data_IF_706339611464
#
_entry.id   IF_706339611464
#
_cell.length_a   1.000
_cell.length_b   1.000
_cell.length_c   1.000
_cell.angle_alpha   90.00
_cell.angle_beta   90.00
_cell.angle_gamma   90.00
#
_symmetry.space_group_name_H-M   'P 1'
#
loop_
_entity.id
_entity.type
_entity.pdbx_description
1 polymer ?
#
# COMPACT_ATOMS: atom_id res chain seq x y z
N UNK A 1 68.43 -49.37 -2.38
CA UNK A 1 67.92 -48.91 -0.86
C UNK A 1 66.52 -48.02 -2.22
N UNK A 2 65.72 -48.79 -1.51
CA UNK A 2 64.38 -48.73 -2.38
C UNK A 2 63.86 -47.66 -1.16
N UNK A 3 63.21 -46.02 -1.75
CA UNK A 3 63.12 -45.18 -1.09
C UNK A 3 61.11 -45.38 -1.52
N UNK A 4 60.29 -45.06 -0.07
CA UNK A 4 59.34 -45.09 0.19
C UNK A 4 57.80 -44.53 -0.86
N UNK A 5 56.97 -45.25 -1.43
CA UNK A 5 56.14 -45.12 -2.59
C UNK A 5 55.00 -44.13 -1.35
N UNK A 6 54.94 -43.12 -1.88
CA UNK A 6 53.49 -41.96 -1.12
C UNK A 6 52.17 -42.20 -2.11
N UNK A 7 51.37 -43.19 -1.50
CA UNK A 7 49.91 -43.05 -1.99
C UNK A 7 49.27 -41.92 -1.97
N UNK A 8 48.61 -41.14 -2.69
CA UNK A 8 47.79 -40.05 -2.17
C UNK A 8 46.54 -40.69 -1.96
N UNK A 9 45.99 -40.12 -0.58
CA UNK A 9 44.89 -39.93 -0.22
C UNK A 9 43.20 -39.51 -0.64
N UNK A 10 42.63 -40.37 -1.36
CA UNK A 10 41.59 -39.85 -2.11
C UNK A 10 40.65 -38.52 -0.89
N UNK A 11 40.66 -37.32 -1.54
CA UNK A 11 40.03 -36.03 -1.13
C UNK A 11 38.45 -36.43 -1.75
N UNK A 12 37.75 -36.73 -0.28
CA UNK A 12 36.19 -36.59 -0.95
C UNK A 12 35.84 -35.25 -1.01
N UNK A 13 35.60 -35.10 -2.31
CA UNK A 13 34.81 -33.85 -2.51
C UNK A 13 33.25 -34.84 -2.77
N UNK A 14 32.80 -34.19 -1.29
CA UNK A 14 31.32 -34.44 -1.16
C UNK A 14 30.75 -33.42 -1.89
N UNK A 15 30.15 -33.84 -2.83
CA UNK A 15 29.12 -32.89 -3.55
C UNK A 15 28.10 -32.01 -2.55
N UNK A 16 28.19 -30.71 -3.09
CA UNK A 16 26.93 -30.24 -2.77
C UNK A 16 25.70 -31.36 -2.18
N UNK A 17 25.00 -31.80 -0.83
CA UNK A 17 23.64 -32.01 -1.23
C UNK A 17 23.06 -30.85 -1.98
N UNK A 18 22.02 -31.76 -3.15
CA UNK A 18 20.83 -30.92 -3.26
C UNK A 18 19.79 -30.55 -1.84
N UNK A 19 19.85 -29.26 -1.81
CA UNK A 19 18.71 -28.52 -0.61
C UNK A 19 17.33 -29.77 -1.12
N UNK A 20 17.04 -29.73 0.78
CA UNK A 20 15.70 -30.78 0.25
C UNK A 20 14.93 -29.35 0.57
N UNK A 21 14.25 -29.12 -0.29
CA UNK A 21 13.06 -28.28 -0.32
C UNK A 21 11.77 -28.49 0.59
N UNK A 22 11.53 -27.95 1.49
CA UNK A 22 10.29 -27.85 2.68
C UNK A 22 9.26 -26.80 1.78
N UNK A 23 7.89 -27.63 1.87
CA UNK A 23 6.64 -27.03 1.40
C UNK A 23 5.73 -26.33 2.56
N UNK A 24 5.75 -25.15 3.00
CA UNK A 24 5.24 -24.55 4.39
C UNK A 24 3.62 -24.14 3.42
N UNK A 25 2.88 -24.44 3.96
CA UNK A 25 1.50 -24.15 3.69
C UNK A 25 1.21 -22.91 3.83
N UNK A 26 0.59 -22.05 3.27
CA UNK A 26 0.36 -20.33 3.04
C UNK A 26 -0.82 -20.02 4.00
N UNK A 27 -0.32 -19.54 5.37
CA UNK A 27 -1.65 -19.63 6.23
C UNK A 27 -1.70 -17.73 6.22
N UNK A 28 -2.55 -17.68 7.07
CA UNK A 28 -3.06 -16.33 7.45
C UNK A 28 -2.17 -16.22 8.72
N UNK A 29 -1.41 -16.30 9.71
CA UNK A 29 -0.49 -16.30 10.45
C UNK A 29 0.79 -16.10 9.83
N UNK A 30 0.93 -16.38 8.94
CA UNK A 30 2.16 -15.75 7.79
C UNK A 30 1.77 -14.81 7.35
N UNK A 31 0.34 -13.86 6.98
CA UNK A 31 0.56 -12.54 6.79
C UNK A 31 0.01 -11.59 7.33
N UNK A 32 0.80 -10.18 6.93
CA UNK A 32 0.57 -8.64 7.76
C UNK A 32 0.09 -7.88 6.83
N UNK A 33 -1.08 -7.54 7.37
CA UNK A 33 -0.94 -6.26 6.69
C UNK A 33 -2.75 -6.85 5.67
N UNK A 34 -3.14 -7.49 5.74
CA UNK A 34 -4.11 -8.16 5.14
C UNK A 34 -5.09 -7.94 6.19
N UNK A 35 -6.90 -7.44 6.27
CA UNK A 35 -7.42 -7.56 7.03
C UNK A 35 -8.90 -8.96 7.10
N UNK A 36 -8.01 -9.68 5.81
CA UNK A 36 -9.22 -10.69 5.68
C UNK A 36 -8.39 -11.75 4.59
N UNK A 37 -8.68 -12.99 4.57
CA UNK A 37 -8.07 -13.94 4.09
C UNK A 37 -9.45 -14.83 3.18
N UNK A 38 -9.48 -15.30 2.13
CA UNK A 38 -9.80 -15.49 1.18
C UNK A 38 -9.40 -17.32 0.41
N UNK A 39 -9.85 -18.19 1.22
CA UNK A 39 -9.47 -19.46 0.62
C UNK A 39 -10.22 -19.72 -0.84
N UNK A 40 -9.55 -19.56 -1.79
CA UNK A 40 -9.77 -20.09 -3.71
C UNK A 40 -9.52 -21.37 -3.87
N UNK A 41 -9.81 -22.35 -4.71
CA UNK A 41 -9.21 -23.10 -5.36
C UNK A 41 -7.91 -23.15 -6.39
N UNK A 42 -7.42 -21.88 -6.85
CA UNK A 42 -6.28 -21.13 -6.81
C UNK A 42 -5.03 -20.76 -6.27
N UNK A 43 -5.46 -20.65 -4.72
CA UNK A 43 -4.56 -20.16 -3.29
C UNK A 43 -5.30 -19.48 -2.72
N UNK A 44 -4.07 -18.86 -1.98
CA UNK A 44 -4.66 -17.77 -0.66
C UNK A 44 -5.19 -16.40 -1.11
N UNK A 45 -6.19 -15.97 -1.37
CA UNK A 45 -6.30 -14.44 -1.54
C UNK A 45 -6.53 -13.39 -0.41
N UNK A 46 -4.94 -12.48 -0.19
CA UNK A 46 -5.59 -11.66 0.71
C UNK A 46 -6.26 -10.41 0.78
N UNK A 47 -7.45 -10.42 1.20
CA UNK A 47 -8.00 -8.61 1.25
C UNK A 47 -7.83 -7.67 1.98
N UNK A 48 -7.82 -6.71 1.39
CA UNK A 48 -7.56 -4.81 2.31
C UNK A 48 -9.07 -4.60 3.13
N UNK A 49 -9.90 -5.30 2.48
CA UNK A 49 -11.12 -4.92 3.32
C UNK A 49 -11.94 -6.47 3.80
N UNK A 50 -12.66 -6.30 4.78
CA UNK A 50 -13.61 -7.94 5.50
C UNK A 50 -14.46 -8.04 4.16
N UNK A 51 -14.78 -9.42 4.10
CA UNK A 51 -15.90 -9.62 3.28
C UNK A 51 -17.42 -8.98 3.53
N UNK A 52 -17.63 -8.80 4.57
CA UNK A 52 -18.85 -7.66 5.44
C UNK A 52 -18.77 -6.26 4.28
N UNK A 53 -17.29 -6.11 3.91
CA UNK A 53 -17.47 -4.51 3.90
C UNK A 53 -18.00 -4.76 1.95
N UNK A 54 -17.61 -5.99 1.53
CA UNK A 54 -17.61 -5.69 -0.14
C UNK A 54 -19.18 -6.30 -0.41
N UNK A 55 -19.53 -7.15 0.76
CA UNK A 55 -20.73 -7.39 0.48
C UNK A 55 -21.77 -6.04 0.41
N UNK A 56 -21.49 -5.27 1.04
CA UNK A 56 -22.64 -4.18 1.21
C UNK A 56 -21.94 -2.97 0.14
N UNK A 57 -21.96 -2.95 -1.31
CA UNK A 57 -21.86 -2.24 -2.54
C UNK A 57 -20.15 -2.01 -3.10
N UNK A 58 -19.14 -2.93 -2.81
CA UNK A 58 -18.41 -2.82 -3.34
C UNK A 58 -18.97 -2.94 -4.97
N UNK A 59 -18.25 -1.75 -5.64
CA UNK A 59 -18.29 -1.62 -7.51
C UNK A 59 -17.01 -2.42 -7.90
N UNK A 60 -16.85 -2.59 -9.02
CA UNK A 60 -16.21 -3.51 -9.84
C UNK A 60 -14.49 -3.18 -9.42
N UNK A 61 -14.52 -1.74 -9.46
CA UNK A 61 -13.16 -0.67 -9.08
C UNK A 61 -12.89 -0.99 -7.63
N UNK A 62 -13.78 -0.79 -6.69
CA UNK A 62 -13.28 -1.19 -5.07
C UNK A 62 -13.05 -2.44 -5.45
N UNK A 63 -13.17 -3.61 -5.49
CA UNK A 63 -13.13 -5.07 -5.69
C UNK A 63 -11.54 -5.30 -6.41
N UNK A 64 -11.51 -4.75 -7.17
CA UNK A 64 -10.13 -5.00 -7.57
C UNK A 64 -9.09 -4.20 -6.70
N UNK A 65 -9.12 -3.38 -6.22
CA UNK A 65 -8.56 -1.85 -5.65
C UNK A 65 -8.32 -3.01 -4.42
N UNK A 66 -9.55 -3.50 -4.12
CA UNK A 66 -8.76 -4.00 -2.34
C UNK A 66 -8.02 -5.15 -2.54
N UNK A 67 -8.45 -6.38 -3.38
CA UNK A 67 -7.55 -7.34 -3.93
C UNK A 67 -6.44 -6.93 -4.03
N UNK A 68 -5.55 -6.25 -4.71
CA UNK A 68 -4.23 -5.87 -4.62
C UNK A 68 -3.63 -5.58 -3.46
N UNK A 69 -2.52 -6.66 -2.85
CA UNK A 69 -2.04 -6.20 -1.63
C UNK A 69 -0.85 -5.06 -1.34
N UNK A 70 -1.58 -4.06 -1.66
CA UNK A 70 -0.45 -3.00 -0.87
C UNK A 70 -0.50 -3.18 0.40
N UNK A 71 1.10 -2.88 1.18
CA UNK A 71 1.47 -3.20 2.40
C UNK A 71 0.99 -4.21 2.74
N UNK A 72 0.72 -5.62 2.33
CA UNK A 72 0.60 -6.99 2.15
C UNK A 72 1.63 -7.73 2.41
N UNK A 73 2.53 -8.39 3.33
CA UNK A 73 3.51 -8.89 3.30
C UNK A 73 3.11 -10.38 3.87
N UNK A 74 4.12 -11.94 3.78
CA UNK A 74 4.55 -13.23 4.07
C UNK A 74 5.20 -12.74 5.25
N UNK A 75 5.51 -13.03 6.80
CA UNK A 75 6.29 -12.64 7.76
C UNK A 75 6.95 -13.91 8.65
N UNK A 76 7.87 -14.52 7.97
CA UNK A 76 8.13 -15.51 8.55
C UNK A 76 9.75 -15.31 9.30
N UNK A 77 9.79 -16.23 10.01
CA UNK A 77 11.39 -16.63 10.46
C UNK A 77 11.91 -18.26 10.39
N UNK A 78 13.41 -18.22 10.03
CA UNK A 78 13.79 -19.00 9.07
C UNK A 78 15.10 -19.10 9.00
N UNK A 79 16.06 -20.13 9.31
CA UNK A 79 17.48 -20.66 8.74
C UNK A 79 17.47 -20.76 7.69
N UNK A 80 16.87 -20.54 6.19
CA UNK A 80 16.56 -20.68 5.28
C UNK A 80 17.56 -20.05 4.14
N UNK A 81 18.46 -20.40 3.51
CA UNK A 81 19.30 -19.74 2.34
C UNK A 81 18.76 -19.72 1.61
N UNK A 82 17.47 -20.22 0.79
CA UNK A 82 16.90 -20.36 -0.18
C UNK A 82 15.36 -20.36 -0.30
N UNK A 83 14.37 -19.54 -0.57
CA UNK A 83 12.99 -19.22 -0.61
C UNK A 83 12.15 -19.29 -1.98
N UNK A 84 11.47 -19.89 -2.00
CA UNK A 84 10.56 -19.67 -3.38
C UNK A 84 9.04 -19.54 -3.31
N UNK A 85 8.35 -18.45 -4.09
CA UNK A 85 7.32 -18.56 -3.61
C UNK A 85 6.18 -18.54 -5.22
N UNK A 86 5.18 -19.71 -4.89
CA UNK A 86 4.15 -19.95 -6.25
C UNK A 86 3.50 -18.74 -6.33
N UNK A 87 2.54 -18.16 -7.00
CA UNK A 87 2.07 -17.20 -6.87
C UNK A 87 1.08 -16.84 -8.56
N UNK A 88 -0.47 -16.77 -8.23
CA UNK A 88 -0.78 -16.60 -9.27
C UNK A 88 -1.44 -15.12 -9.44
N UNK A 89 -0.54 -14.29 -10.25
CA UNK A 89 -0.89 -12.95 -10.04
C UNK A 89 -2.30 -12.19 -11.23
N UNK A 90 -2.89 -11.75 -10.48
CA UNK A 90 -3.80 -11.17 -12.44
C UNK A 90 -3.08 -9.95 -12.26
N UNK A 91 -3.03 -8.88 -13.77
CA UNK A 91 -2.86 -8.03 -13.90
C UNK A 91 -3.48 -7.40 -14.81
N UNK A 92 -3.84 -5.57 -14.42
CA UNK A 92 -4.83 -5.29 -15.04
C UNK A 92 -3.99 -4.83 -16.50
N UNK A 93 -4.29 -4.74 -17.24
CA UNK A 93 -4.34 -3.65 -19.04
C UNK A 93 -5.18 -3.56 -19.29
N UNK A 94 -4.86 -2.45 -20.29
CA UNK A 94 -5.98 -1.55 -21.04
C UNK A 94 -5.96 -1.52 -22.27
N UNK A 95 -6.82 -2.01 -23.15
CA UNK A 95 -6.89 -2.14 -24.63
C UNK A 95 -6.13 -0.98 -25.46
N UNK A 96 -5.27 -1.27 -25.95
CA UNK A 96 -4.51 -0.38 -27.06
C UNK A 96 -3.31 0.83 -25.98
N UNK A 97 -3.61 0.67 -24.73
CA UNK A 97 -2.43 1.00 -23.89
C UNK A 97 -0.64 0.18 -23.79
N UNK A 98 -0.08 0.93 -23.57
CA UNK A 98 1.54 0.07 -23.17
C UNK A 98 1.20 -0.60 -22.22
N UNK A 99 1.77 -1.48 -22.41
CA UNK A 99 2.11 -2.67 -21.35
C UNK A 99 2.55 -1.57 -19.65
N UNK A 100 1.44 -2.38 -18.52
CA UNK A 100 1.97 -1.73 -17.06
C UNK A 100 3.34 -2.39 -16.83
N UNK A 101 4.36 -1.70 -15.89
CA UNK A 101 5.44 -2.80 -15.63
C UNK A 101 4.82 -3.88 -14.59
N UNK A 102 5.67 -4.51 -14.49
CA UNK A 102 4.99 -6.22 -13.71
C UNK A 102 5.50 -5.96 -12.56
N UNK A 103 4.22 -6.47 -11.44
CA UNK A 103 4.38 -6.27 -10.11
C UNK A 103 5.65 -6.61 -9.24
N UNK A 104 6.14 -6.20 -8.39
CA UNK A 104 7.73 -6.70 -7.76
C UNK A 104 7.19 -7.17 -6.47
N UNK A 105 7.70 -7.70 -5.99
CA UNK A 105 8.18 -8.30 -4.71
C UNK A 105 8.88 -7.86 -3.63
N UNK A 106 8.98 -7.20 -2.86
CA UNK A 106 10.39 -6.83 -2.36
C UNK A 106 10.78 -7.97 -0.80
N UNK A 107 12.23 -8.21 -0.90
CA UNK A 107 12.19 -9.12 0.40
C UNK A 107 12.98 -8.28 1.32
N UNK A 108 12.65 -8.17 2.49
CA UNK A 108 13.39 -7.62 4.08
C UNK A 108 13.73 -9.13 4.34
N UNK A 109 15.19 -8.58 4.81
CA UNK A 109 15.73 -9.78 6.43
C UNK A 109 16.01 -8.46 7.75
N UNK A 110 15.46 -9.21 8.44
CA UNK A 110 15.64 -8.32 9.79
C UNK A 110 15.54 -6.95 9.66
N UNK A 111 14.06 -6.79 8.85
CA UNK A 111 13.64 -5.18 8.70
C UNK A 111 14.36 -4.66 7.51
N UNK A 112 15.66 -5.16 6.95
CA UNK A 112 16.33 -4.24 5.89
C UNK A 112 15.95 -4.98 4.31
N UNK A 113 16.26 -3.96 3.38
CA UNK A 113 16.04 -4.52 2.00
C UNK A 113 17.19 -5.47 1.74
N UNK A 114 16.77 -6.87 1.22
CA UNK A 114 17.45 -7.55 1.24
C UNK A 114 17.99 -8.33 -0.33
N UNK A 115 16.64 -7.88 -1.45
CA UNK A 115 16.26 -8.44 -2.59
C UNK A 115 14.92 -7.93 -2.97
N UNK A 116 14.79 -7.86 -4.56
CA UNK A 116 13.53 -8.03 -5.30
C UNK A 116 13.53 -9.17 -6.13
N UNK A 117 11.85 -8.95 -6.58
CA UNK A 117 11.94 -10.67 -7.58
C UNK A 117 10.69 -10.04 -8.41
N UNK A 118 10.14 -10.27 -9.41
CA UNK A 118 8.90 -10.31 -10.13
C UNK A 118 8.64 -11.60 -10.88
N UNK A 119 7.13 -11.98 -10.04
CA UNK A 119 6.57 -13.05 -10.78
C UNK A 119 6.61 -13.41 -12.47
N UNK A 120 6.40 -14.39 -12.82
CA UNK A 120 6.08 -14.52 -14.51
C UNK A 120 4.63 -15.19 -14.48
N UNK A 121 4.38 -15.49 -15.70
CA UNK A 121 3.27 -16.10 -16.16
C UNK A 121 1.62 -14.86 -15.55
N UNK A 122 0.55 -15.79 -14.55
CA UNK A 122 -0.16 -14.92 -14.34
C UNK A 122 -1.20 -14.66 -15.49
N UNK A 123 -2.52 -14.26 -14.82
CA UNK A 123 -4.04 -13.53 -15.97
C UNK A 123 -3.93 -12.82 -16.00
N UNK A 124 -4.41 -11.90 -16.87
CA UNK A 124 -4.72 -10.58 -17.30
C UNK A 124 -5.57 -9.75 -17.36
N UNK A 125 -6.10 -9.14 -16.65
CA UNK A 125 -7.41 -8.74 -16.95
C UNK A 125 -7.48 -7.13 -18.10
N UNK A 126 -8.08 -7.46 -19.26
CA UNK A 126 -8.01 -6.78 -20.05
C UNK A 126 -9.22 -5.75 -20.49
N UNK A 127 -8.97 -4.43 -20.44
CA UNK A 127 -10.18 -3.21 -19.64
C UNK A 127 -10.31 -2.69 -21.28
N UNK A 128 -11.18 -2.77 -21.86
CA UNK A 128 -11.89 -1.72 -22.56
C UNK A 128 -12.02 -0.66 -22.41
N UNK A 129 -11.20 0.65 -22.14
CA UNK A 129 -12.12 1.94 -22.09
C UNK A 129 -13.00 2.43 -22.95
N UNK A 130 -12.92 2.20 -24.02
CA UNK A 130 -14.41 2.71 -24.58
C UNK A 130 -15.46 2.03 -24.50
N UNK A 131 -15.78 0.67 -23.98
CA UNK A 131 -16.90 0.24 -23.59
C UNK A 131 -16.87 -0.06 -22.18
N UNK A 132 -15.89 0.11 -21.57
CA UNK A 132 -16.15 -0.75 -19.60
C UNK A 132 -16.04 -2.04 -19.94
N UNK A 133 -15.94 -2.91 -21.10
CA UNK A 133 -16.06 -4.36 -21.28
C UNK A 133 -15.05 -4.22 -20.14
N UNK A 134 -14.85 -5.74 -19.95
CA UNK A 134 -13.14 -6.31 -18.85
C UNK A 134 -13.09 -8.11 -19.27
N UNK A 135 -12.30 -8.65 -19.82
CA UNK A 135 -12.21 -9.50 -20.53
C UNK A 135 -11.03 -10.22 -19.55
N UNK A 136 -10.86 -11.85 -18.20
CA UNK A 136 -9.75 -12.12 -17.89
C UNK A 136 -9.41 -13.10 -19.13
N UNK A 137 -7.82 -12.81 -19.34
CA UNK A 137 -7.22 -13.59 -19.98
C UNK A 137 -6.14 -15.05 -18.90
N UNK A 138 -6.05 -15.98 -18.95
CA UNK A 138 -6.04 -17.02 -17.77
C UNK A 138 -4.34 -16.92 -18.55
N UNK A 139 -3.66 -17.36 -17.60
CA UNK A 139 -2.27 -17.60 -17.82
C UNK A 139 -1.33 -18.36 -16.59
N UNK A 140 -0.19 -18.89 -16.83
CA UNK A 140 0.33 -20.14 -15.18
C UNK A 140 0.60 -19.38 -14.41
N UNK A 141 1.12 -20.05 -13.58
CA UNK A 141 1.43 -19.92 -11.81
C UNK A 141 2.87 -19.29 -12.37
N UNK A 142 3.27 -18.06 -11.87
CA UNK A 142 5.02 -17.57 -11.53
C UNK A 142 5.39 -18.63 -10.27
N UNK A 143 6.69 -18.36 -10.18
CA UNK A 143 7.34 -18.31 -9.14
C UNK A 143 8.36 -17.47 -8.94
N UNK A 144 8.60 -16.83 -7.33
CA UNK A 144 9.76 -15.74 -7.08
C UNK A 144 10.57 -16.37 -6.14
N UNK A 145 11.71 -15.91 -6.49
CA UNK A 145 13.07 -16.76 -6.20
C UNK A 145 13.82 -15.54 -5.50
N UNK A 146 14.22 -16.21 -4.43
CA UNK A 146 15.29 -15.49 -3.31
C UNK A 146 16.27 -16.19 -2.49
N UNK A 147 17.27 -16.60 -3.43
CA UNK A 147 18.40 -17.36 -2.94
C UNK A 147 19.89 -16.68 -1.96
N UNK A 148 20.24 -16.90 -1.90
CA UNK A 148 21.95 -16.61 -1.09
C UNK A 148 21.09 -15.78 0.90
N UNK A 149 20.12 -16.40 1.22
CA UNK A 149 20.18 -15.88 2.18
C UNK A 149 21.09 -16.03 3.24
N UNK A 150 21.26 -15.27 4.39
CA UNK A 150 21.99 -16.12 5.48
C UNK A 150 22.07 -17.12 5.98
N UNK A 151 22.44 -17.86 6.16
CA UNK A 151 22.54 -18.78 6.84
C UNK A 151 22.90 -19.20 8.44
N UNK A 152 21.78 -18.23 8.92
CA UNK A 152 20.82 -18.19 10.60
C UNK A 152 20.02 -17.80 10.68
N UNK A 153 19.28 -17.96 11.95
CA UNK A 153 17.67 -17.51 12.17
C UNK A 153 18.03 -15.78 12.23
N UNK A 154 16.41 -15.73 11.12
CA UNK A 154 16.29 -14.41 10.67
C UNK A 154 14.95 -14.20 10.71
N UNK A 155 14.29 -12.97 10.85
CA UNK A 155 13.11 -12.36 10.26
C UNK A 155 12.98 -12.00 8.83
N UNK A 156 12.10 -12.97 7.89
CA UNK A 156 11.86 -12.50 6.84
C UNK A 156 10.99 -12.28 6.12
N UNK A 157 10.53 -10.99 5.66
CA UNK A 157 9.58 -10.70 5.12
C UNK A 157 8.93 -10.75 3.73
N UNK A 158 8.11 -11.12 2.92
CA UNK A 158 8.19 -10.93 1.07
C UNK A 158 6.58 -9.71 1.64
N UNK A 159 7.30 -8.67 0.84
CA UNK A 159 6.44 -7.63 0.61
C UNK A 159 5.59 -7.88 -0.80
N UNK A 160 4.41 -8.42 -0.50
CA UNK A 160 3.62 -8.40 -2.45
C UNK A 160 3.65 -7.14 -3.34
N UNK A 161 2.87 -7.79 -4.62
CA UNK A 161 2.37 -6.03 -5.43
C UNK A 161 2.08 -5.54 -4.77
N UNK A 162 1.97 -3.88 -5.10
CA UNK A 162 0.82 -3.22 -4.60
C UNK A 162 0.05 -3.06 -5.69
N UNK A 163 0.05 -3.71 -6.68
CA UNK A 163 -0.24 -3.31 -7.88
C UNK A 163 -1.25 -4.30 -8.81
N UNK A 164 -0.76 -5.24 -8.34
CA UNK A 164 -1.48 -6.65 -8.65
C UNK A 164 -2.63 -7.58 -7.39
N UNK A 165 -3.58 -8.23 -8.17
CA UNK A 165 -4.00 -9.24 -7.03
C UNK A 165 -3.16 -10.21 -7.38
N UNK A 166 -3.21 -10.93 -5.88
CA UNK A 166 -2.22 -12.11 -6.13
C UNK A 166 -2.49 -12.88 -4.72
N UNK A 167 -3.07 -14.24 -5.51
CA UNK A 167 -3.30 -15.49 -4.78
C UNK A 167 -2.14 -16.34 -4.44
N UNK A 168 -1.66 -16.81 -3.28
CA UNK A 168 -0.88 -17.79 -2.84
C UNK A 168 -0.84 -19.07 -3.02
N UNK A 169 0.59 -19.96 -3.73
CA UNK A 169 0.33 -20.84 -4.07
C UNK A 169 0.99 -21.84 -2.50
N UNK A 170 2.28 -21.78 -3.08
CA UNK A 170 2.90 -22.39 -2.11
C UNK A 170 4.20 -21.22 -1.88
N UNK A 171 4.81 -21.68 -0.74
CA UNK A 171 6.15 -21.41 0.35
C UNK A 171 6.93 -22.62 0.06
N UNK A 172 7.95 -22.20 -0.34
CA UNK A 172 9.25 -23.35 -0.33
C UNK A 172 10.40 -22.74 0.06
N UNK A 173 11.02 -22.96 1.39
CA UNK A 173 12.39 -23.19 1.77
C UNK A 173 13.26 -24.02 1.99
N UNK A 174 14.02 -24.12 1.60
CA UNK A 174 15.56 -25.31 2.25
C UNK A 174 15.78 -25.24 4.03
N UNK A 175 15.17 -24.57 4.81
CA UNK A 175 14.93 -24.86 6.30
C UNK A 175 13.49 -24.46 7.09
N UNK A 176 12.78 -25.18 7.66
CA UNK A 176 11.87 -24.91 8.18
C UNK A 176 11.13 -23.48 9.03
N UNK A 177 10.17 -23.16 8.43
CA UNK A 177 9.52 -21.46 8.81
C UNK A 177 8.76 -21.85 9.71
N UNK A 178 8.82 -20.86 10.81
CA UNK A 178 7.52 -20.42 11.32
C UNK A 178 7.18 -18.70 11.49
N UNK A 179 6.20 -18.74 11.98
CA UNK A 179 5.09 -17.49 12.00
C UNK A 179 6.26 -16.52 12.70
N UNK A 180 6.89 -15.30 11.93
CA UNK A 180 7.13 -14.01 12.77
C UNK A 180 6.78 -13.93 14.27
N UNK A 181 7.54 -13.48 15.32
CA UNK A 181 6.88 -12.81 16.65
C UNK A 181 6.04 -11.34 15.79
N UNK A 182 5.65 -11.01 16.86
CA UNK A 182 5.21 -9.79 16.96
C UNK A 182 5.93 -8.64 17.46
N UNK A 183 6.52 -7.53 16.82
CA UNK A 183 7.94 -7.03 17.23
C UNK A 183 7.39 -6.48 18.01
N UNK A 184 6.25 -5.94 18.55
CA UNK A 184 6.13 -5.08 19.47
C UNK A 184 6.10 -3.80 19.10
N UNK A 185 5.48 -3.23 17.96
CA UNK A 185 5.38 -2.39 17.25
C UNK A 185 4.32 -1.92 17.47
N UNK A 186 3.95 -0.13 17.11
CA UNK A 186 2.76 0.24 16.90
C UNK A 186 2.31 0.33 15.65
N UNK A 187 1.07 -0.12 15.50
CA UNK A 187 0.10 -0.31 14.61
C UNK A 187 -0.40 1.01 13.76
N UNK A 188 0.32 1.40 12.61
CA UNK A 188 -0.21 2.45 11.79
C UNK A 188 -1.24 1.46 10.68
N UNK A 189 -3.03 2.29 10.91
CA UNK A 189 -4.05 2.30 9.56
C UNK A 189 -3.94 3.54 9.09
N UNK A 190 -3.90 3.31 7.48
CA UNK A 190 -3.60 4.35 6.43
C UNK A 190 -4.94 3.84 5.64
N UNK A 191 -5.57 5.09 5.51
CA UNK A 191 -6.72 5.07 4.13
C UNK A 191 -6.22 6.30 3.17
N UNK A 192 -6.36 6.06 2.42
CA UNK A 192 -6.92 6.83 1.22
C UNK A 192 -6.98 6.41 -0.40
N UNK A 193 -6.79 7.08 -1.62
CA UNK A 193 -6.51 6.70 -3.16
C UNK A 193 -5.55 6.05 -3.33
N UNK A 194 -5.26 5.67 -4.75
CA UNK A 194 -4.67 5.01 -5.78
C UNK A 194 -3.13 5.82 -5.21
N UNK A 195 -2.90 6.71 -4.96
CA UNK A 195 -1.58 7.47 -4.74
C UNK A 195 -1.11 7.21 -3.11
N UNK A 196 -2.18 7.26 -2.27
CA UNK A 196 -1.93 5.91 -0.76
C UNK A 196 -1.27 4.51 -1.29
N UNK A 197 -2.14 3.90 -1.97
CA UNK A 197 -2.12 2.37 -2.48
C UNK A 197 -0.59 2.09 -3.37
N UNK A 198 0.12 3.31 -3.78
CA UNK A 198 1.44 3.28 -4.22
C UNK A 198 1.26 3.01 -5.92
N UNK A 199 -0.03 3.81 -6.57
CA UNK A 199 0.02 3.92 -8.07
C UNK A 199 1.37 4.95 -8.14
N UNK A 200 2.66 4.57 -9.33
CA UNK A 200 3.55 5.30 -9.36
C UNK A 200 4.68 4.70 -9.15
N UNK A 201 4.65 3.99 -7.33
CA UNK A 201 5.55 3.84 -6.92
C UNK A 201 6.49 2.45 -7.87
N UNK A 202 8.01 2.09 -7.08
CA UNK A 202 8.70 1.24 -7.99
C UNK A 202 8.44 -0.05 -7.62
N UNK A 203 8.24 -0.13 -5.92
CA UNK A 203 7.61 -1.62 -5.50
C UNK A 203 6.72 -1.29 -4.12
N UNK A 204 6.51 -2.82 -3.77
CA UNK A 204 5.74 -2.47 -2.93
C UNK A 204 6.64 -1.68 -1.33
N UNK A 205 7.40 -1.97 -0.79
CA UNK A 205 8.33 -1.24 0.05
C UNK A 205 8.73 0.47 -0.12
N UNK A 206 8.58 0.61 -1.10
CA UNK A 206 8.74 1.89 -1.60
C UNK A 206 7.54 2.89 -2.09
N UNK A 207 6.35 2.24 -1.58
CA UNK A 207 5.17 3.31 -1.59
C UNK A 207 5.60 4.42 -0.63
N UNK A 208 4.45 5.39 -1.11
CA UNK A 208 5.02 6.60 0.29
C UNK A 208 4.48 6.19 1.89
N UNK A 209 3.58 5.23 1.66
CA UNK A 209 3.33 4.29 3.32
C UNK A 209 3.93 3.70 4.12
N UNK A 210 4.73 3.06 2.96
CA UNK A 210 5.42 2.17 3.36
C UNK A 210 7.02 2.81 3.63
N UNK A 211 7.27 3.14 2.96
CA UNK A 211 8.22 4.43 3.25
C UNK A 211 8.34 5.02 4.44
N UNK A 212 6.91 6.10 4.68
CA UNK A 212 6.56 5.98 6.11
C UNK A 212 6.64 5.58 7.45
N UNK A 213 6.03 4.43 7.18
CA UNK A 213 6.21 3.69 8.37
C UNK A 213 7.35 2.96 8.18
N UNK A 214 8.56 2.55 7.79
CA UNK A 214 10.04 2.00 7.77
C UNK A 214 10.76 3.08 8.78
N UNK A 215 10.25 4.78 8.09
CA UNK A 215 11.41 5.56 9.16
C UNK A 215 10.77 5.76 10.35
N UNK A 216 8.91 5.57 10.38
CA UNK A 216 8.56 6.06 11.75
C UNK A 216 8.22 4.95 12.51
N UNK A 217 8.97 3.53 12.54
CA UNK A 217 9.04 2.34 12.82
C UNK A 217 7.97 1.98 13.42
N UNK A 218 7.03 1.54 12.46
CA UNK A 218 5.77 1.49 13.11
C UNK A 218 5.06 -0.01 11.54
N UNK A 219 4.16 -0.34 12.36
CA UNK A 219 3.45 -1.59 11.15
C UNK A 219 2.63 -1.27 10.88
N UNK A 220 3.13 -0.88 9.45
CA UNK A 220 1.57 -0.55 8.40
C UNK A 220 0.53 -1.38 7.54
N UNK A 221 -0.59 -1.45 8.06
CA UNK A 221 -1.91 -1.28 7.56
C UNK A 221 -2.24 -0.81 6.91
N UNK A 222 -2.42 -0.70 5.08
CA UNK A 222 -2.52 0.02 4.24
C UNK A 222 -3.92 -0.14 3.55
N UNK A 223 -4.73 0.65 3.91
CA UNK A 223 -6.18 0.50 3.39
C UNK A 223 -6.13 1.71 2.16
N UNK A 224 -5.10 1.76 1.63
CA UNK A 224 -5.44 2.81 0.30
C UNK A 224 -5.94 2.36 -1.00
N UNK A 225 -6.79 3.02 -1.18
CA UNK A 225 -7.89 2.43 -2.33
C UNK A 225 -8.08 2.61 -3.40
N UNK A 226 -7.32 2.52 -4.60
CA UNK A 226 -7.37 3.13 -6.08
C UNK A 226 -8.90 3.66 -6.57
N UNK A 227 -9.47 4.37 -6.79
CA UNK A 227 -10.30 5.36 -7.18
C UNK A 227 -11.43 4.88 -6.11
N UNK A 228 -11.30 4.33 -4.79
CA UNK A 228 -11.87 3.88 -3.65
C UNK A 228 -11.82 4.85 -2.63
N UNK A 229 -11.45 5.96 -2.23
CA UNK A 229 -11.52 6.74 -1.30
C UNK A 229 -12.42 7.43 -1.37
N UNK A 230 -13.87 6.93 -1.01
CA UNK A 230 -15.20 7.45 -1.54
C UNK A 230 -16.20 7.93 -0.30
N UNK A 231 -15.34 7.87 0.67
CA UNK A 231 -16.20 8.12 2.46
C UNK A 231 -16.88 6.85 2.50
N UNK A 232 -17.18 5.64 2.19
CA UNK A 232 -18.12 4.83 2.34
C UNK A 232 -17.76 4.35 3.56
N UNK A 233 -19.29 4.15 4.08
CA UNK A 233 -19.72 3.80 5.48
C UNK A 233 -19.03 2.76 6.34
N UNK A 234 -19.14 1.54 4.85
CA UNK A 234 -18.18 0.58 5.13
C UNK A 234 -17.28 0.59 5.32
N UNK A 235 -16.32 1.15 4.46
CA UNK A 235 -15.22 1.72 5.03
C UNK A 235 -14.89 1.96 5.89
N UNK A 236 -15.34 3.40 6.55
CA UNK A 236 -15.68 3.61 8.01
C UNK A 236 -15.57 2.43 9.19
N UNK A 237 -16.55 1.27 9.22
CA UNK A 237 -16.94 0.64 9.94
C UNK A 237 -15.35 -0.52 9.33
N UNK A 238 -14.40 -0.63 8.12
CA UNK A 238 -13.37 -1.43 8.94
C UNK A 238 -12.60 -0.69 9.18
N UNK A 239 -12.58 0.65 9.40
CA UNK A 239 -11.39 1.29 10.12
C UNK A 239 -11.60 1.45 11.96
N UNK A 240 -12.82 1.18 12.39
CA UNK A 240 -13.51 1.65 12.92
C UNK A 240 -13.05 -0.03 13.57
N UNK A 241 -12.86 -1.12 13.19
CA UNK A 241 -13.23 -2.45 13.47
C UNK A 241 -12.07 -3.03 13.60
N UNK A 242 -10.57 -2.33 13.04
CA UNK A 242 -9.04 -2.91 12.64
C UNK A 242 -8.56 -2.02 14.12
N UNK A 243 -7.78 -3.14 14.59
CA UNK A 243 -6.93 -2.61 15.87
C UNK A 243 -6.38 -1.92 15.52
N UNK A 244 -5.69 -0.42 15.91
CA UNK A 244 -4.96 0.64 15.97
C UNK A 244 -3.97 1.24 16.59
N UNK A 245 -2.94 1.23 16.24
CA UNK A 245 -2.24 2.42 17.68
C UNK A 245 -2.26 4.12 17.13
N UNK A 246 -2.23 4.31 15.68
CA UNK A 246 -1.79 5.47 15.29
C UNK A 246 -2.97 4.94 13.56
N UNK A 247 -3.79 6.54 13.23
CA UNK A 247 -4.92 6.41 12.03
C UNK A 247 -4.51 7.43 11.29
N UNK A 248 -4.80 7.59 9.73
CA UNK A 248 -4.54 8.41 8.87
C UNK A 248 -5.59 8.48 7.95
N UNK A 249 -6.49 9.25 7.67
CA UNK A 249 -6.93 9.13 6.45
C UNK A 249 -6.80 10.50 5.19
N UNK A 250 -6.56 10.01 4.04
CA UNK A 250 -6.16 11.27 3.21
C UNK A 250 -7.80 11.33 2.43
N UNK A 251 -8.24 12.01 2.32
CA UNK A 251 -10.27 12.28 1.87
C UNK A 251 -9.24 13.50 0.62
N UNK A 252 -10.25 13.20 -0.63
CA UNK A 252 -10.46 14.42 -1.67
C UNK A 252 -10.57 13.76 -2.53
N UNK A 253 -9.23 13.32 -3.30
CA UNK A 253 -9.08 13.44 -4.82
C UNK A 253 -9.88 12.37 -5.37
N UNK A 254 -10.63 11.33 -5.20
CA UNK A 254 -11.35 10.53 -5.79
C UNK A 254 -12.62 10.87 -5.36
N UNK A 255 -13.30 11.55 -4.96
CA UNK A 255 -14.49 12.46 -4.81
C UNK A 255 -14.52 13.81 -5.74
N UNK A 256 -13.46 14.29 -6.16
CA UNK A 256 -13.33 15.03 -7.64
C UNK A 256 -13.05 14.24 -8.82
N UNK A 257 -12.13 12.91 -8.92
CA UNK A 257 -12.19 12.24 -10.12
C UNK A 257 -13.06 11.82 -10.02
N UNK A 258 -14.47 10.99 -9.37
CA UNK A 258 -15.73 10.40 -9.79
C UNK A 258 -16.37 11.85 -9.85
N UNK A 259 -16.42 12.65 -9.38
CA UNK A 259 -18.06 13.54 -9.72
C UNK A 259 -18.70 13.15 -8.21
N UNK A 260 -18.36 12.63 -7.44
CA UNK A 260 -19.30 11.78 -6.64
C UNK A 260 -20.08 12.25 -5.87
N UNK A 261 -20.25 13.68 -5.31
CA UNK A 261 -20.93 14.44 -4.73
C UNK A 261 -20.59 15.89 -4.40
N UNK A 262 -21.79 16.95 -4.17
CA UNK A 262 -21.38 17.94 -3.73
C UNK A 262 -21.51 18.18 -2.73
N UNK A 263 -20.69 19.60 -2.14
CA UNK A 263 -20.24 20.26 -1.06
C UNK A 263 -21.44 20.14 -0.21
N UNK A 264 -22.77 20.05 -0.36
CA UNK A 264 -23.36 19.89 0.77
C UNK A 264 -23.61 18.36 1.11
N UNK A 265 -23.06 17.68 0.52
CA UNK A 265 -23.43 15.99 0.58
C UNK A 265 -21.55 15.75 1.52
N UNK A 266 -20.98 16.55 0.89
CA UNK A 266 -19.25 16.24 1.53
C UNK A 266 -19.15 16.73 3.10
N UNK A 267 -19.42 17.59 3.36
CA UNK A 267 -19.66 18.14 5.00
C UNK A 267 -20.05 16.81 5.81
N UNK A 268 -21.37 16.44 5.77
CA UNK A 268 -21.71 15.78 6.48
C UNK A 268 -21.35 14.13 6.53
N UNK A 269 -20.82 14.00 5.32
CA UNK A 269 -20.38 12.49 4.73
C UNK A 269 -18.55 12.39 5.66
N UNK A 270 -17.93 13.64 5.95
CA UNK A 270 -16.70 14.01 6.44
C UNK A 270 -16.80 13.60 7.74
N UNK A 271 -17.80 13.96 8.28
CA UNK A 271 -18.36 14.05 9.71
C UNK A 271 -18.87 12.49 10.22
N UNK A 272 -20.06 11.97 9.49
CA UNK A 272 -19.90 10.69 9.71
C UNK A 272 -19.07 9.63 9.72
N UNK A 273 -18.09 9.98 8.54
CA UNK A 273 -16.96 9.01 8.45
C UNK A 273 -15.97 8.67 9.49
N UNK A 274 -15.20 10.84 10.30
CA UNK A 274 -14.70 10.51 11.64
C UNK A 274 -15.84 10.16 12.99
N UNK A 275 -17.04 10.43 12.49
CA UNK A 275 -17.63 9.92 13.88
C UNK A 275 -17.17 7.81 13.89
N UNK A 276 -18.09 7.50 13.01
CA UNK A 276 -17.71 6.08 12.89
C UNK A 276 -16.45 5.40 12.83
N UNK A 277 -14.94 5.85 12.51
CA UNK A 277 -13.51 5.46 13.28
C UNK A 277 -13.70 5.49 14.86
N UNK A 278 -13.92 6.71 15.57
CA UNK A 278 -14.18 7.61 16.82
C UNK A 278 -14.98 6.31 17.59
N UNK A 279 -15.78 5.80 17.05
CA UNK A 279 -16.78 4.77 17.91
C UNK A 279 -16.00 3.64 18.25
N UNK A 280 -14.90 3.28 17.50
CA UNK A 280 -13.71 2.03 17.68
C UNK A 280 -12.96 2.66 18.14
N UNK A 281 -12.36 4.09 18.25
CA UNK A 281 -10.87 4.83 18.46
C UNK A 281 -10.85 5.67 19.16
N UNK A 282 -11.75 6.26 20.27
CA UNK A 282 -12.29 7.30 21.08
C UNK A 282 -11.32 8.12 21.05
N UNK A 283 -9.89 7.44 21.08
CA UNK A 283 -8.72 8.26 21.52
C UNK A 283 -7.05 8.47 20.96
N UNK A 284 -7.71 7.14 20.03
CA UNK A 284 -6.42 6.97 18.83
C UNK A 284 -5.96 8.18 18.49
N UNK A 285 -5.16 8.43 18.15
CA UNK A 285 -4.37 9.60 17.44
C UNK A 285 -4.77 9.22 15.95
N UNK A 286 -5.41 10.17 15.36
CA UNK A 286 -6.28 10.63 13.91
C UNK A 286 -6.13 11.82 13.36
N UNK A 287 -5.28 11.75 12.37
CA UNK A 287 -4.69 12.41 11.23
C UNK A 287 -5.34 12.57 9.74
N UNK A 288 -5.84 13.17 9.65
CA UNK A 288 -6.79 13.77 8.24
C UNK A 288 -5.67 14.98 7.42
N UNK A 289 -5.30 14.54 6.30
CA UNK A 289 -4.81 14.51 5.93
C UNK A 289 -5.95 15.34 3.79
N UNK A 290 -5.41 16.29 4.00
CA UNK A 290 -5.99 16.58 2.72
C UNK A 290 -5.27 16.24 1.04
N UNK A 291 -5.95 16.70 0.28
CA UNK A 291 -5.03 16.58 -0.85
C UNK A 291 -4.06 17.15 -1.43
N UNK A 292 -2.86 16.12 -1.80
CA UNK A 292 -1.89 16.61 -2.14
C UNK A 292 -1.98 17.49 -3.82
N UNK A 293 -1.25 18.52 -4.00
CA UNK A 293 -1.36 19.49 -5.12
C UNK A 293 -2.15 18.44 -6.31
N UNK A 294 -2.78 18.63 -6.99
CA UNK A 294 -2.84 18.08 -8.89
C UNK A 294 -3.65 19.25 -9.58
N UNK A 295 -2.74 19.82 -10.64
CA UNK A 295 -3.18 20.80 -11.24
C UNK A 295 -4.44 21.03 -12.09
N UNK A 296 -4.52 19.27 -12.60
CA UNK A 296 -5.84 19.62 -13.35
C UNK A 296 -7.21 19.45 -12.35
N UNK A 297 -7.37 19.12 -10.68
CA UNK A 297 -8.27 19.58 -10.04
C UNK A 297 -8.39 20.37 -9.09
N UNK A 298 -7.33 21.33 -9.15
CA UNK A 298 -7.30 22.09 -7.85
C UNK A 298 -8.80 23.26 -8.22
N UNK A 299 -8.67 24.12 -9.56
CA UNK A 299 -10.27 24.40 -9.73
C UNK A 299 -10.93 24.49 -10.57
N UNK A 300 -10.72 22.57 -11.71
CA UNK A 300 -11.30 22.49 -12.05
C UNK A 300 -12.55 21.24 -11.78
N UNK A 301 -13.44 21.30 -11.72
CA UNK A 301 -14.21 19.58 -10.76
C UNK A 301 -14.21 19.11 -11.95
N UNK A 302 -14.53 17.44 -11.55
CA UNK A 302 -14.56 16.39 -11.94
C UNK A 302 -16.23 16.30 -13.32
N UNK A 303 -16.42 14.85 -13.85
CA UNK A 303 -15.11 13.82 -13.60
C UNK A 303 -13.99 14.06 -14.71
N UNK A 304 -12.53 13.34 -14.30
CA UNK A 304 -11.21 12.96 -14.67
C UNK A 304 -11.74 11.81 -15.39
N UNK A 305 -11.35 12.40 -16.59
CA UNK A 305 -11.15 11.59 -18.43
C UNK A 305 -9.66 10.89 -18.58
N UNK A 306 -9.47 10.02 -19.19
CA UNK A 306 -8.06 9.89 -19.93
C UNK A 306 -8.15 10.80 -21.11
N UNK A 307 -7.29 11.64 -21.11
CA UNK A 307 -6.72 12.07 -22.70
C UNK A 307 -6.44 11.07 -23.58
N UNK A 308 -7.01 10.70 -24.57
CA UNK A 308 -6.32 9.81 -25.40
C UNK A 308 -5.53 10.49 -26.65
N UNK A 309 -5.67 11.60 -26.51
CA UNK A 309 -4.78 12.41 -27.56
C UNK A 309 -3.01 11.96 -27.75
N UNK A 310 -2.69 11.54 -26.08
CA UNK A 310 -1.04 11.32 -26.43
C UNK A 310 -1.50 9.74 -26.41
N UNK A 311 -1.69 8.90 -26.30
CA UNK A 311 -2.29 7.42 -26.64
C UNK A 311 -1.29 6.66 -27.45
N UNK A 312 -1.40 7.27 -28.49
CA UNK A 312 -0.44 6.82 -29.75
C UNK A 312 0.91 6.99 -29.50
N UNK A 313 1.29 7.74 -29.08
CA UNK A 313 2.20 8.19 -28.03
C UNK A 313 3.05 7.21 -27.32
N UNK A 314 2.10 6.42 -26.67
CA UNK A 314 2.50 5.69 -25.61
C UNK A 314 2.61 6.28 -23.84
N UNK A 315 1.00 7.24 -23.68
CA UNK A 315 1.13 7.84 -22.54
C UNK A 315 -0.23 8.42 -22.65
N UNK A 316 -0.62 7.73 -21.27
CA UNK A 316 -1.93 7.63 -20.56
C UNK A 316 -1.83 8.91 -19.91
N UNK A 317 -2.59 9.97 -20.49
CA UNK A 317 -2.59 11.54 -19.75
C UNK A 317 -4.04 11.28 -19.22
N UNK A 318 -4.42 11.78 -17.96
CA UNK A 318 -5.74 12.57 -17.76
C UNK A 318 -6.04 13.69 -17.43
N UNK A 319 -7.22 14.30 -17.57
CA UNK A 319 -8.06 15.32 -18.09
C UNK A 319 -8.85 16.17 -16.82
N UNK A 320 -9.45 16.84 -16.15
CA UNK A 320 -10.07 17.60 -15.75
C UNK A 320 -11.65 17.65 -16.96
N UNK A 321 -12.99 17.18 -16.66
CA UNK A 321 -13.61 17.27 -17.80
C UNK A 321 -15.44 18.52 -17.40
N UNK A 322 -15.18 18.87 -16.07
CA UNK A 322 -16.14 19.91 -14.94
C UNK A 322 -15.85 21.07 -15.84
N UNK A 323 -16.90 21.77 -15.34
CA UNK A 323 -16.85 23.46 -15.68
C UNK A 323 -16.33 24.18 -14.32
N UNK A 324 -15.13 24.81 -14.47
CA UNK A 324 -14.90 25.68 -12.92
C UNK A 324 -16.39 26.71 -12.67
N UNK A 325 -17.16 26.97 -13.78
CA UNK A 325 -18.20 27.98 -13.10
C UNK A 325 -19.02 26.79 -11.85
N UNK A 326 -19.21 25.61 -12.29
CA UNK A 326 -19.99 25.01 -11.41
C UNK A 326 -19.67 24.88 -9.84
N UNK A 327 -18.99 24.95 -9.80
CA UNK A 327 -18.44 25.37 -8.00
C UNK A 327 -19.62 26.03 -7.39
N UNK A 328 -20.13 26.87 -8.59
CA UNK A 328 -21.14 28.00 -7.36
C UNK A 328 -22.36 27.16 -6.96
N UNK A 329 -22.51 25.93 -7.58
CA UNK A 329 -23.39 24.80 -7.44
C UNK A 329 -23.40 23.81 -6.84
N UNK A 330 -21.93 23.73 -5.95
CA UNK A 330 -21.33 23.15 -5.09
C UNK A 330 -20.87 21.96 -5.25
N UNK A 331 -20.02 21.74 -6.70
CA UNK A 331 -19.22 21.25 -7.50
C UNK A 331 -17.99 20.86 -6.24
N UNK A 332 -17.38 19.95 -5.72
CA UNK A 332 -15.99 19.88 -5.50
C UNK A 332 -14.63 19.90 -6.06
N UNK A 333 -13.99 20.90 -5.98
CA UNK A 333 -12.40 20.49 -6.67
C UNK A 333 -11.31 20.88 -5.31
N UNK A 334 -10.00 20.68 -5.38
CA UNK A 334 -9.15 20.33 -4.80
C UNK A 334 -8.95 21.26 -3.77
N UNK A 335 -9.31 22.65 -4.23
CA UNK A 335 -9.24 24.19 -3.59
C UNK A 335 -10.07 23.98 -1.84
N UNK A 336 -11.69 23.24 -2.71
CA UNK A 336 -12.85 23.76 -1.86
C UNK A 336 -13.01 22.43 -0.70
N UNK A 337 -12.50 21.79 -1.25
CA UNK A 337 -12.14 20.36 -0.42
C UNK A 337 -11.06 20.43 1.10
N UNK A 338 -9.68 21.38 0.81
CA UNK A 338 -8.94 21.20 1.80
C UNK A 338 -9.47 22.57 2.31
N UNK A 339 -9.53 23.70 2.20
CA UNK A 339 -10.68 24.66 2.50
C UNK A 339 -12.20 24.02 3.81
N UNK A 340 -13.11 22.92 3.55
CA UNK A 340 -13.67 22.36 4.23
C UNK A 340 -12.92 21.13 5.28
N UNK A 341 -11.73 20.54 4.65
CA UNK A 341 -11.21 19.81 5.60
C UNK A 341 -10.77 20.03 6.91
N UNK A 342 -9.93 21.63 6.79
CA UNK A 342 -9.58 22.79 7.32
C UNK A 342 -10.85 23.11 8.48
N UNK A 343 -11.09 23.48 7.82
CA UNK A 343 -12.58 23.79 8.75
C UNK A 343 -13.31 22.99 9.80
N UNK A 344 -13.87 21.62 9.46
CA UNK A 344 -14.22 20.58 9.60
C UNK A 344 -13.40 20.12 11.12
N UNK A 345 -11.91 19.64 10.53
CA UNK A 345 -11.09 19.68 11.50
C UNK A 345 -10.59 20.59 12.86
N UNK A 346 -10.58 21.79 12.30
CA UNK A 346 -10.51 22.91 13.52
C UNK A 346 -11.80 23.11 14.32
N UNK A 347 -12.74 22.71 13.79
CA UNK A 347 -14.45 22.66 14.57
C UNK A 347 -14.60 21.32 15.40
N UNK A 348 -13.65 20.63 15.29
CA UNK A 348 -14.10 18.79 15.71
C UNK A 348 -12.68 18.81 16.98
N UNK A 349 -11.38 19.27 16.51
CA UNK A 349 -10.31 19.41 17.28
C UNK A 349 -10.79 20.24 18.58
N UNK A 350 -11.32 21.00 18.86
CA UNK A 350 -11.87 21.79 19.88
C UNK A 350 -12.74 20.71 21.00
N UNK A 351 -13.31 19.58 20.84
CA UNK A 351 -13.93 18.65 21.76
C UNK A 351 -13.01 17.33 22.19
N UNK A 352 -11.73 17.22 20.12
CA UNK A 352 -11.17 16.42 20.50
C UNK A 352 -9.89 15.88 19.95
N UNK A 353 -9.23 16.21 21.15
CA UNK A 353 -7.58 16.58 21.33
C UNK A 353 -6.82 15.69 20.42
N UNK A 354 -7.02 14.09 20.04
CA UNK A 354 -6.32 13.83 19.22
C UNK A 354 -6.63 14.00 17.70
N UNK A 355 -7.51 14.25 17.54
CA UNK A 355 -7.85 15.26 15.60
C UNK A 355 -6.59 16.28 15.26
N UNK A 356 -6.18 15.60 14.47
CA UNK A 356 -5.06 16.47 13.97
C UNK A 356 -5.31 16.44 12.53
N UNK A 357 -4.86 17.40 11.70
CA UNK A 357 -4.41 17.50 10.39
C UNK A 357 -3.33 18.11 9.83
N UNK A 358 -3.11 17.32 8.25
CA UNK A 358 -1.92 17.82 7.62
C UNK A 358 -2.42 18.11 6.65
N UNK A 359 -1.92 19.29 5.80
CA UNK A 359 -2.45 19.83 4.47
C UNK A 359 -1.08 19.14 3.47
N UNK A 360 -1.99 18.35 2.74
CA UNK A 360 -1.00 17.78 1.75
C UNK A 360 -0.27 18.37 0.70
N UNK A 361 -0.37 19.36 0.83
CA UNK A 361 0.96 20.36 0.26
C UNK A 361 1.72 20.49 0.40
N UNK A 362 2.09 20.11 1.92
CA UNK A 362 3.57 19.70 2.93
C UNK A 362 4.14 18.95 2.14
N UNK A 363 2.99 17.74 1.95
CA UNK A 363 4.12 16.60 1.10
C UNK A 363 3.95 16.82 -0.26
N UNK A 364 3.54 17.21 -1.04
CA UNK A 364 3.27 17.56 -2.46
C UNK A 364 2.65 18.92 -2.54
N UNK A 365 3.83 19.93 -2.82
CA UNK A 365 3.00 21.21 -3.29
C UNK A 365 3.79 21.47 -5.00
N UNK A 366 3.54 23.26 -5.17
CA UNK A 366 3.44 23.83 -6.37
C UNK A 366 4.99 23.70 -6.69
N UNK A 367 6.22 24.10 -5.67
CA UNK A 367 7.63 23.45 -5.67
C UNK A 367 8.13 22.28 -6.21
N UNK A 368 7.12 21.45 -5.58
CA UNK A 368 7.12 19.75 -6.11
C UNK A 368 6.60 19.68 -7.48
N UNK A 369 5.86 20.24 -7.75
CA UNK A 369 5.11 19.80 -9.29
C UNK A 369 6.38 20.18 -10.00
N UNK A 370 6.80 21.66 -9.82
CA UNK A 370 7.29 22.33 -11.19
C UNK A 370 8.88 21.41 -10.90
N UNK A 371 9.32 21.10 -10.22
CA UNK A 371 10.64 19.91 -9.93
C UNK A 371 10.67 18.30 -10.53
N UNK A 372 9.23 17.72 -9.80
CA UNK A 372 8.96 16.78 -9.99
C UNK A 372 7.09 16.64 -10.38
N UNK A 373 7.00 16.74 -11.87
CA UNK A 373 5.56 16.93 -12.51
C UNK A 373 5.39 15.51 -12.35
N UNK A 374 3.49 15.12 -12.01
CA UNK A 374 2.91 14.17 -12.19
C UNK A 374 3.28 13.75 -13.88
N UNK A 375 3.83 11.95 -13.84
CA UNK A 375 3.75 12.09 -15.49
C UNK A 375 2.45 11.66 -15.89
N UNK A 376 1.38 11.19 -15.39
CA UNK A 376 -0.10 10.89 -16.18
C UNK A 376 -1.02 12.46 -16.04
N UNK A 377 0.30 13.41 -14.87
CA UNK A 377 -1.27 14.49 -14.34
C UNK A 377 -1.79 14.21 -13.56
N UNK A 378 -1.84 13.11 -12.58
CA UNK A 378 -2.46 12.88 -11.70
C UNK A 378 -1.38 12.44 -10.35
N UNK A 379 -0.80 11.18 -10.06
CA UNK A 379 0.04 9.79 -9.76
C UNK A 379 0.94 10.36 -9.73
N UNK A 380 1.80 10.33 -8.73
CA UNK A 380 3.14 10.46 -8.65
C UNK A 380 4.19 9.40 -9.06
N UNK A 381 4.97 9.85 -9.36
CA UNK A 381 6.21 8.69 -9.98
C UNK A 381 7.00 8.17 -8.82
N UNK A 382 8.16 7.39 -8.70
CA UNK A 382 8.98 6.87 -8.11
C UNK A 382 9.42 7.92 -6.93
N UNK A 383 10.02 8.64 -7.51
CA UNK A 383 11.14 9.88 -6.70
C UNK A 383 10.06 10.90 -5.75
N UNK A 384 9.18 11.27 -6.70
CA UNK A 384 7.85 12.03 -5.85
C UNK A 384 7.78 10.81 -4.64
N UNK A 385 6.93 9.97 -4.75
CA UNK A 385 6.83 8.98 -3.93
C UNK A 385 8.01 8.33 -2.31
N UNK A 386 9.51 9.14 -2.19
CA UNK A 386 10.34 8.97 -2.12
C UNK A 386 9.96 10.43 -0.96
N UNK A 387 9.92 11.10 -1.73
CA UNK A 387 9.73 12.51 -1.27
C UNK A 387 8.59 12.87 -0.07
N UNK A 388 7.40 12.19 -0.49
CA UNK A 388 6.18 12.69 -0.22
C UNK A 388 6.39 11.41 1.51
N UNK A 389 6.98 10.22 1.58
CA UNK A 389 7.01 9.23 2.40
C UNK A 389 7.92 9.90 3.38
N UNK A 390 9.35 10.36 2.93
CA UNK A 390 10.19 11.36 3.98
C UNK A 390 9.31 12.18 4.58
N UNK A 391 8.42 13.06 3.66
CA UNK A 391 8.05 14.65 4.59
C UNK A 391 6.74 14.36 5.42
N UNK A 392 6.16 12.80 5.36
CA UNK A 392 5.39 12.50 5.83
C UNK A 392 5.91 11.64 7.82
N UNK A 393 6.89 10.92 7.18
CA UNK A 393 7.73 10.64 8.23
C UNK A 393 7.93 11.70 9.58
N UNK A 394 8.36 12.90 8.62
CA UNK A 394 9.06 13.98 9.38
C UNK A 394 8.18 15.09 9.83
N UNK A 395 6.95 15.14 9.38
CA UNK A 395 5.73 16.02 9.90
C UNK A 395 4.95 15.30 10.92
N UNK A 396 4.85 13.59 10.54
CA UNK A 396 3.78 12.94 11.68
C UNK A 396 4.14 12.07 12.60
N UNK A 397 5.85 11.69 12.24
CA UNK A 397 6.44 10.79 13.28
C UNK A 397 7.07 11.68 14.13
N UNK A 398 8.05 12.53 13.52
CA UNK A 398 8.72 13.45 14.25
C UNK A 398 8.66 14.45 15.60
N UNK A 399 9.41 15.04 15.88
CA UNK A 399 9.26 15.74 17.12
C UNK A 399 8.46 17.09 17.13
N UNK A 400 7.12 16.50 18.22
CA UNK A 400 5.69 17.40 17.64
C UNK A 400 4.51 17.05 16.61
N UNK A 401 4.83 15.91 15.69
CA UNK A 401 4.19 15.63 14.93
C UNK A 401 3.00 14.86 15.82
N UNK A 402 1.64 14.46 15.04
CA UNK A 402 1.01 13.83 15.80
C UNK A 402 1.39 12.25 16.53
N UNK A 403 1.71 11.82 15.55
CA UNK A 403 2.08 10.14 15.91
C UNK A 403 3.82 10.38 16.38
N UNK A 404 3.96 11.27 16.84
CA UNK A 404 5.47 11.23 17.87
C UNK A 404 5.57 9.98 19.20
N UNK A 405 6.70 9.69 19.06
CA UNK A 405 6.07 8.47 20.34
C UNK A 405 7.38 9.91 21.30
N UNK A 406 6.69 9.79 22.41
CA UNK A 406 7.50 10.49 23.59
C UNK A 406 8.51 9.60 23.87
N UNK A 407 10.05 9.67 24.11
CA UNK A 407 10.95 8.78 25.04
C UNK A 407 10.10 8.69 26.28
N UNK A 408 10.19 7.34 26.72
CA UNK A 408 9.65 6.95 27.79
C UNK A 408 10.72 7.70 28.85
N UNK A 409 10.35 8.72 29.96
CA UNK A 409 10.54 9.30 31.45
C UNK A 409 12.18 8.97 31.60
N UNK A 410 13.18 9.34 31.58
CA UNK A 410 14.43 8.70 32.20
C UNK A 410 13.96 8.59 33.79
N UNK A 411 13.81 6.70 33.57
CA UNK A 411 13.86 6.51 35.48
C UNK A 411 15.25 7.30 36.04
N UNK A 412 14.45 8.17 37.02
CA UNK A 412 15.75 8.79 37.74
C UNK A 412 16.32 7.23 38.79
N UNK A 413 17.17 7.25 38.63
CA UNK A 413 18.06 6.31 39.64
C UNK A 413 17.92 7.32 40.11
N UNK A 414 17.37 6.76 41.94
CA UNK A 414 17.51 7.35 43.45
C UNK A 414 18.74 7.14 43.78
N UNK A 415 19.72 7.95 43.38
CA UNK A 415 21.20 7.73 44.00
C UNK A 415 20.54 7.86 45.61
N UNK A 416 21.13 7.06 46.52
CA UNK A 416 20.94 6.90 48.01
C UNK A 416 22.62 7.24 48.50
#
# INVERSE_FOLDING_TARGET
>A
PMGPTHDPVPGSSAAPRAAEWITTPVTADLLRGALDVERTEQGLLPHRLPARALARGADGQLAMAESQPSGVRLAFRTRATAVELDALRTRMAYRGAPPRPDGVYDLRVDGRPAGRAVATGGEVLMVDMATGSAETRPGPVGTVRFPGLPDRVKDVEIWLPHNETTRLIALRTDAPVEAAPQAGRRVWLHHGSSISQGSGAASPTTTWPALAAALGGVELINLGLGGGALLDPFTARALRDTPADLISVKIGINLVNADLMRLRAFIPAVHGFLDTIREGHPTTPLLVVSPLLCPIHEHTPGPSAPDLGDLGAGRLLFRATGDPGERAGGKLTLTVIRDELDRIVTLRAAEDPNLHQLDGRELYGEADHAELPLPDRLHPDAATHHRIGERFAALAFGTGGPFHRAAPPESRVAGS
#
